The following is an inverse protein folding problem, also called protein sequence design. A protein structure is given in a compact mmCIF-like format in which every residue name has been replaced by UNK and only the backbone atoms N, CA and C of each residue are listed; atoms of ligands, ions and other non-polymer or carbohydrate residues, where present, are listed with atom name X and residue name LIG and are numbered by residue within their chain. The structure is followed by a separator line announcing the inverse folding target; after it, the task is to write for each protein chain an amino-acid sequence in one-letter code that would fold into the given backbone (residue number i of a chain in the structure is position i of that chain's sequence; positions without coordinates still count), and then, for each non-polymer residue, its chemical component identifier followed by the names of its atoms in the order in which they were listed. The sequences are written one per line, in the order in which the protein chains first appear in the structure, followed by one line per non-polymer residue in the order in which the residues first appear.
data_IF_777592471833
#
_entry.id   IF_777592471833
#
_cell.length_a   1.000
_cell.length_b   1.000
_cell.length_c   1.000
_cell.angle_alpha   90.00
_cell.angle_beta   90.00
_cell.angle_gamma   90.00
#
_symmetry.space_group_name_H-M   'P 1'
#
loop_
_entity.id
_entity.type
_entity.pdbx_description
1 polymer ?
#
# COMPACT_ATOMS: atom_id res chain seq x y z
N UNK A 1 -22.63 -4.86 4.09
CA UNK A 1 -23.38 -6.29 3.45
C UNK A 1 -24.21 -6.70 3.80
N UNK A 2 -23.87 -7.66 5.20
CA UNK A 2 -24.82 -8.23 5.51
C UNK A 2 -26.21 -8.36 5.75
N UNK A 3 -26.49 -6.89 5.67
CA UNK A 3 -27.75 -6.54 6.21
C UNK A 3 -28.90 -7.01 4.20
N UNK A 4 -28.35 -6.70 3.20
CA UNK A 4 -28.72 -7.02 2.10
C UNK A 4 -29.21 -8.91 2.02
N UNK A 5 -27.98 -9.50 2.73
CA UNK A 5 -28.78 -10.74 1.95
C UNK A 5 -29.76 -11.12 3.31
N UNK A 6 -29.00 -10.88 4.38
CA UNK A 6 -30.16 -11.35 5.61
C UNK A 6 -31.65 -10.45 5.13
N UNK A 7 -31.75 -9.56 4.46
CA UNK A 7 -33.29 -8.95 4.10
C UNK A 7 -34.19 -10.18 2.78
N UNK A 8 -32.90 -11.03 2.95
CA UNK A 8 -34.04 -12.72 1.89
C UNK A 8 -34.38 -13.60 2.78
N UNK A 9 -33.89 -13.48 3.76
CA UNK A 9 -34.77 -14.10 5.09
C UNK A 9 -36.51 -14.74 5.12
N UNK A 10 -36.80 -13.64 4.79
CA UNK A 10 -38.30 -13.13 4.78
C UNK A 10 -38.85 -13.67 3.38
N UNK A 11 -38.43 -13.95 2.47
CA UNK A 11 -38.56 -14.24 1.47
C UNK A 11 -39.26 -15.95 1.38
N UNK A 12 -40.56 -15.95 0.30
CA UNK A 12 -41.54 -17.08 1.00
C UNK A 12 -41.01 -18.27 -0.33
N UNK A 13 -39.86 -17.77 -1.36
CA UNK A 13 -39.40 -18.92 -2.02
C UNK A 13 -38.15 -19.31 -1.19
N UNK A 14 -38.48 -20.84 -0.90
CA UNK A 14 -37.47 -21.65 -0.01
C UNK A 14 -36.08 -21.68 -0.53
N UNK A 15 -35.79 -21.44 -1.97
CA UNK A 15 -34.33 -21.21 -2.54
C UNK A 15 -33.95 -19.77 -2.57
N UNK A 16 -34.60 -18.58 -2.36
CA UNK A 16 -33.94 -17.86 -2.29
C UNK A 16 -33.85 -17.46 -0.49
N UNK A 17 -34.71 -17.90 -0.07
CA UNK A 17 -34.15 -18.18 1.14
C UNK A 17 -32.87 -18.76 1.78
N UNK A 18 -32.77 -19.75 1.46
CA UNK A 18 -31.48 -20.24 1.90
C UNK A 18 -30.29 -19.85 1.76
N UNK A 19 -30.71 -19.37 0.51
CA UNK A 19 -28.97 -18.50 -0.76
C UNK A 19 -28.60 -17.25 0.18
N UNK A 20 -29.86 -16.72 0.52
CA UNK A 20 -29.69 -15.52 1.17
C UNK A 20 -29.58 -15.36 2.95
N UNK A 21 -29.80 -16.35 3.56
CA UNK A 21 -29.52 -17.03 4.22
C UNK A 21 -27.60 -17.93 4.68
N UNK A 22 -27.60 -18.23 3.86
CA UNK A 22 -26.07 -18.54 3.69
C UNK A 22 -24.93 -17.79 3.40
N UNK A 23 -25.49 -16.59 2.12
CA UNK A 23 -25.08 -15.61 1.84
C UNK A 23 -24.63 -14.94 3.36
N UNK A 24 -25.43 -14.21 4.04
CA UNK A 24 -25.67 -13.62 5.29
C UNK A 24 -24.54 -14.04 6.02
N UNK A 25 -24.91 -15.23 6.48
CA UNK A 25 -23.50 -16.01 7.24
C UNK A 25 -22.16 -15.89 6.66
N UNK A 26 -21.93 -16.32 5.40
CA UNK A 26 -20.46 -16.47 5.06
C UNK A 26 -20.00 -14.73 5.25
N UNK A 27 -20.86 -13.72 4.54
CA UNK A 27 -20.25 -12.95 4.77
C UNK A 27 -19.91 -12.33 6.31
N UNK A 28 -20.75 -12.84 7.24
CA UNK A 28 -21.01 -12.40 8.49
C UNK A 28 -19.04 -12.81 8.49
N UNK A 29 -18.53 -14.16 8.59
CA UNK A 29 -17.65 -15.01 8.98
C UNK A 29 -16.36 -14.29 8.36
N UNK A 30 -16.41 -14.37 7.07
CA UNK A 30 -15.70 -13.66 6.27
C UNK A 30 -15.02 -11.93 7.20
N UNK A 31 -15.75 -11.11 7.07
CA UNK A 31 -15.72 -10.05 7.62
C UNK A 31 -15.18 -10.18 9.34
N UNK A 32 -15.42 -10.98 9.99
CA UNK A 32 -15.08 -11.06 11.45
C UNK A 32 -14.30 -12.00 11.79
N UNK A 33 -14.28 -13.43 10.79
CA UNK A 33 -13.22 -14.45 11.43
C UNK A 33 -11.92 -14.32 10.45
N UNK A 34 -12.26 -14.59 8.86
CA UNK A 34 -11.03 -14.26 7.81
C UNK A 34 -10.35 -12.14 8.24
N UNK A 35 -10.85 -11.65 7.89
CA UNK A 35 -10.37 -10.42 7.76
C UNK A 35 -10.24 -9.73 9.18
N UNK A 36 -10.87 -9.86 10.33
CA UNK A 36 -10.01 -9.18 11.48
C UNK A 36 -9.13 -10.17 11.93
N UNK A 37 -9.25 -11.66 12.14
CA UNK A 37 -8.12 -12.58 12.01
C UNK A 37 -7.19 -13.15 11.29
N UNK A 38 -7.85 -14.04 10.29
CA UNK A 38 -6.98 -14.83 9.96
C UNK A 38 -5.94 -14.31 8.83
N UNK A 39 -6.52 -13.15 7.96
CA UNK A 39 -5.74 -12.25 7.41
C UNK A 39 -4.84 -11.46 7.67
N UNK A 40 -4.87 -11.09 9.29
CA UNK A 40 -4.03 -10.19 9.70
C UNK A 40 -2.72 -11.10 10.49
N UNK A 41 -3.41 -12.33 10.81
CA UNK A 41 -2.13 -13.25 11.51
C UNK A 41 -1.50 -13.69 10.43
N UNK A 42 -1.76 -14.52 9.08
CA UNK A 42 -1.05 -14.98 7.63
C UNK A 42 0.10 -13.76 7.46
N UNK A 43 -0.48 -12.45 7.32
CA UNK A 43 0.44 -11.37 7.07
C UNK A 43 1.87 -11.28 7.95
N UNK A 44 0.96 -11.39 9.56
CA UNK A 44 2.35 -11.07 10.05
C UNK A 44 3.35 -12.60 10.46
N UNK A 45 2.20 -13.57 10.07
CA UNK A 45 3.27 -15.02 9.84
C UNK A 45 4.10 -14.57 8.17
N UNK A 46 3.81 -14.64 7.48
CA UNK A 46 4.55 -14.88 5.93
C UNK A 46 5.32 -13.09 5.72
N UNK A 47 4.93 -11.84 6.66
CA UNK A 47 5.85 -10.86 6.70
C UNK A 47 6.19 -9.81 5.58
N UNK A 48 7.57 -10.00 5.15
CA UNK A 48 7.94 -8.89 4.15
C UNK A 48 7.41 -10.12 2.52
N UNK A 49 7.44 -11.28 2.45
CA UNK A 49 7.19 -11.89 1.46
C UNK A 49 5.65 -12.11 0.63
N UNK A 50 4.54 -11.50 1.54
CA UNK A 50 3.08 -11.13 1.52
C UNK A 50 3.14 -9.89 0.76
N UNK A 51 4.18 -9.50 0.43
CA UNK A 51 4.52 -8.37 -0.18
C UNK A 51 5.20 -8.15 -1.05
N UNK A 52 6.20 -9.01 -1.45
CA UNK A 52 7.06 -9.58 -2.56
C UNK A 52 6.36 -9.88 -4.25
N UNK A 53 6.47 -8.39 -4.82
CA UNK A 53 5.80 -8.65 -6.25
C UNK A 53 6.83 -9.74 -7.00
N UNK A 54 6.50 -10.80 -7.47
CA UNK A 54 7.35 -11.80 -8.31
C UNK A 54 7.84 -11.06 -9.50
N UNK A 55 8.86 -11.37 -9.58
CA UNK A 55 10.04 -10.52 -10.62
C UNK A 55 9.28 -10.38 -12.36
N UNK A 56 8.38 -11.87 -12.77
CA UNK A 56 7.53 -11.86 -14.18
C UNK A 56 6.26 -11.30 -13.78
N UNK A 57 5.83 -10.21 -13.04
CA UNK A 57 4.50 -9.67 -13.11
C UNK A 57 5.18 -8.48 -12.92
N UNK A 58 6.12 -8.10 -12.38
CA UNK A 58 7.13 -6.64 -12.36
C UNK A 58 7.35 -6.57 -13.73
N UNK A 59 8.18 -7.33 -14.61
CA UNK A 59 8.41 -6.94 -15.89
C UNK A 59 6.87 -6.74 -16.74
N UNK A 60 5.81 -7.26 -16.48
CA UNK A 60 4.36 -7.29 -17.39
C UNK A 60 3.80 -5.95 -17.19
N UNK A 61 3.80 -5.88 -15.58
CA UNK A 61 3.23 -4.48 -15.16
C UNK A 61 3.69 -2.67 -15.88
N UNK A 62 2.80 -2.50 -16.73
CA UNK A 62 2.52 -1.25 -17.38
C UNK A 62 3.99 0.36 -16.00
N UNK A 63 4.20 0.71 -16.51
CA UNK A 63 4.36 1.98 -16.11
C UNK A 63 3.52 2.84 -15.36
N UNK A 64 2.98 2.76 -14.50
CA UNK A 64 1.57 3.86 -14.22
C UNK A 64 1.62 4.23 -12.80
N UNK A 65 2.55 5.88 -12.94
CA UNK A 65 3.02 6.62 -12.35
C UNK A 65 1.63 7.61 -12.08
N UNK A 66 0.73 7.27 -10.67
CA UNK A 66 -0.41 7.61 -10.01
C UNK A 66 -0.57 9.21 -9.63
N UNK A 67 0.88 9.33 -8.75
CA UNK A 67 1.77 10.33 -8.13
C UNK A 67 2.46 11.45 -9.13
N UNK A 68 2.80 11.03 -10.48
CA UNK A 68 2.89 12.04 -11.47
C UNK A 68 4.37 12.59 -11.29
N UNK A 69 5.48 11.99 -9.75
CA UNK A 69 6.51 12.21 -9.99
C UNK A 69 7.94 12.24 -10.99
N UNK A 70 7.12 11.50 -12.12
CA UNK A 70 7.88 11.72 -13.41
C UNK A 70 8.12 13.27 -14.48
N UNK A 71 6.71 13.58 -14.30
CA UNK A 71 5.85 14.58 -14.81
C UNK A 71 6.61 16.34 -14.30
N UNK A 72 6.33 15.53 -12.73
CA UNK A 72 7.28 17.04 -11.65
C UNK A 72 8.70 16.61 -11.61
N UNK A 73 9.63 16.10 -12.08
CA UNK A 73 11.09 15.79 -12.36
C UNK A 73 11.35 16.41 -13.71
N UNK A 74 10.83 15.75 -14.35
CA UNK A 74 10.39 16.84 -15.93
C UNK A 74 10.39 18.17 -16.38
N UNK A 75 9.46 19.05 -15.02
CA UNK A 75 8.78 19.80 -15.37
C UNK A 75 9.45 20.97 -14.48
N UNK A 76 10.25 20.38 -13.58
CA UNK A 76 11.47 20.95 -12.37
C UNK A 76 12.55 21.66 -13.67
N UNK A 77 12.92 22.99 -13.18
CA UNK A 77 14.14 24.02 -14.05
C UNK A 77 15.07 22.87 -13.63
N UNK A 78 16.18 23.04 -14.52
CA UNK A 78 17.85 22.92 -13.74
C UNK A 78 17.82 23.75 -12.87
N UNK A 79 17.90 23.25 -11.73
CA UNK A 79 18.31 23.47 -10.93
C UNK A 79 19.66 24.16 -10.78
N UNK A 80 20.10 25.31 -10.42
CA UNK A 80 21.33 26.08 -10.80
C UNK A 80 22.11 25.06 -10.56
N UNK A 81 23.24 24.53 -10.77
CA UNK A 81 24.12 23.42 -9.94
C UNK A 81 23.94 23.99 -8.64
N UNK A 82 23.70 23.26 -7.76
CA UNK A 82 24.54 23.71 -6.21
C UNK A 82 25.39 23.83 -6.05
N UNK A 83 26.09 25.01 -5.92
CA UNK A 83 27.64 24.89 -5.96
C UNK A 83 27.76 24.60 -4.65
N UNK A 84 28.32 23.10 -4.68
CA UNK A 84 28.84 22.79 -3.23
C UNK A 84 29.58 23.47 -2.33
N UNK A 85 29.40 24.07 -1.21
CA UNK A 85 30.04 25.10 -0.59
C UNK A 85 31.65 24.82 -0.68
N UNK A 86 32.40 25.02 -1.44
CA UNK A 86 34.12 25.39 -1.58
C UNK A 86 34.28 24.47 0.29
N UNK A 87 35.28 23.33 0.05
CA UNK A 87 35.48 23.44 1.53
C UNK A 87 36.57 24.45 1.91
N UNK A 88 35.89 24.61 3.17
CA UNK A 88 36.60 26.06 3.64
C UNK A 88 38.11 25.76 4.38
N UNK A 89 39.03 25.87 3.33
CA UNK A 89 40.35 26.01 3.63
C UNK A 89 40.45 26.33 4.98
N UNK A 90 40.94 25.24 5.76
CA UNK A 90 41.49 25.54 7.56
C UNK A 90 42.31 27.07 7.34
N UNK A 91 41.83 28.23 7.71
CA UNK A 91 42.56 29.12 8.46
C UNK A 91 43.72 28.84 8.66
N UNK A 92 44.83 29.23 8.18
CA UNK A 92 46.30 28.69 8.41
C UNK A 92 46.10 29.88 9.58
N UNK A 93 46.31 29.48 11.20
CA UNK A 93 46.38 30.38 12.69
C UNK A 93 48.09 31.19 12.24
N UNK A 94 47.72 32.22 12.12
CA UNK A 94 49.06 33.01 12.03
C UNK A 94 49.27 33.32 13.91
N UNK A 95 48.97 32.41 14.81
CA UNK A 95 49.60 33.00 16.01
C UNK A 95 51.22 32.91 16.27
N UNK A 96 51.82 33.81 15.61
CA UNK A 96 53.40 33.94 15.74
C UNK A 96 53.50 34.28 17.48
N UNK A 97 53.75 33.21 18.29
CA UNK A 97 54.70 33.33 19.40
C UNK A 97 55.64 35.27 19.52
N UNK A 98 55.17 35.63 20.59
CA UNK A 98 56.23 36.34 21.57
C UNK A 98 56.37 35.68 22.82
#
# INVERSE_FOLDING_TARGET
MISVFAGFVGSHDAMIKALGFGLAIAVLFDAFVVRMTIVPATLALVGKRAWSLPAWIDRILPDVDIEGENLARQAAPPLPAQEQPEPVAPAHDHSGHR
#
